data_IF_015099096937
#
_entry.id   IF_015099096937
#
_cell.length_a   1.000
_cell.length_b   1.000
_cell.length_c   1.000
_cell.angle_alpha   90.00
_cell.angle_beta   90.00
_cell.angle_gamma   90.00
#
_symmetry.space_group_name_H-M   'P 1'
#
loop_
_entity.id
_entity.type
_entity.pdbx_description
1 polymer ?
#
# COMPACT_ATOMS: atom_id res chain seq x y z
N UNK A 1 -36.18 6.76 8.47
CA UNK A 1 -36.98 5.36 8.70
C UNK A 1 -37.43 4.42 7.13
N UNK A 2 -37.44 5.47 6.41
CA UNK A 2 -37.83 4.70 4.73
C UNK A 2 -36.72 4.53 3.65
N UNK A 3 -35.40 4.01 4.46
CA UNK A 3 -34.10 3.70 3.99
C UNK A 3 -34.12 2.17 3.87
N UNK A 4 -34.68 1.34 3.10
CA UNK A 4 -34.37 -0.31 2.95
C UNK A 4 -33.36 -0.80 3.05
N UNK A 5 -31.93 0.06 2.19
CA UNK A 5 -30.70 -0.51 2.17
C UNK A 5 -30.01 0.60 2.47
N UNK A 6 -28.56 -0.04 2.62
CA UNK A 6 -27.22 1.02 3.15
C UNK A 6 -26.05 0.49 1.87
N UNK A 7 -25.90 0.83 1.39
CA UNK A 7 -24.46 -0.10 0.52
C UNK A 7 -22.93 1.29 0.48
N UNK A 8 -22.01 0.87 1.54
CA UNK A 8 -20.85 2.02 2.14
C UNK A 8 -20.06 1.56 1.23
N UNK A 9 -19.37 1.83 0.78
CA UNK A 9 -17.88 1.70 0.52
C UNK A 9 -16.78 3.02 1.47
N UNK A 10 -15.58 2.29 1.76
CA UNK A 10 -15.08 3.23 2.85
C UNK A 10 -14.25 2.95 3.72
N UNK A 11 -13.89 3.98 4.47
CA UNK A 11 -12.99 3.25 5.86
C UNK A 11 -13.83 1.51 7.27
N UNK A 12 -12.98 1.40 7.26
CA UNK A 12 -13.62 -0.11 8.86
C UNK A 12 -14.21 0.58 9.72
N UNK A 13 -13.22 2.00 10.35
CA UNK A 13 -14.26 2.83 11.73
C UNK A 13 -15.52 3.02 10.86
N UNK A 14 -15.81 3.91 10.08
CA UNK A 14 -17.39 4.94 9.31
C UNK A 14 -18.45 3.25 9.14
N UNK A 15 -17.87 2.06 8.38
CA UNK A 15 -18.72 0.89 7.96
C UNK A 15 -19.02 0.53 9.28
N UNK A 16 -18.21 0.22 10.17
CA UNK A 16 -18.66 -0.19 11.96
C UNK A 16 -19.95 0.67 12.54
N UNK A 17 -19.69 1.77 12.49
CA UNK A 17 -20.75 3.12 12.76
C UNK A 17 -21.95 2.60 12.05
N UNK A 18 -21.82 3.15 10.61
CA UNK A 18 -23.15 2.49 9.57
C UNK A 18 -23.96 0.94 10.21
N UNK A 19 -23.08 0.44 10.04
CA UNK A 19 -23.77 -1.04 10.72
C UNK A 19 -24.65 -1.45 11.96
N UNK A 20 -23.79 -0.36 13.17
CA UNK A 20 -24.16 -0.59 14.10
C UNK A 20 -26.18 0.59 14.16
N UNK A 21 -25.77 1.44 13.05
CA UNK A 21 -27.08 2.87 13.38
C UNK A 21 -28.20 1.70 12.64
N UNK A 22 -27.58 0.84 11.50
CA UNK A 22 -28.76 0.38 10.55
C UNK A 22 -29.35 -1.18 11.63
N UNK A 23 -28.78 -1.39 12.71
CA UNK A 23 -29.50 -2.61 13.55
C UNK A 23 -30.64 -1.75 14.20
N UNK A 24 -30.74 -1.07 14.63
CA UNK A 24 -31.98 -0.28 15.22
C UNK A 24 -33.41 -0.41 14.35
N UNK A 25 -33.16 -0.38 12.78
CA UNK A 25 -34.26 -0.43 12.02
C UNK A 25 -34.26 -1.55 11.01
N UNK A 26 -33.18 -2.62 11.48
CA UNK A 26 -32.96 -3.93 10.93
C UNK A 26 -33.04 -3.36 9.18
N UNK A 27 -32.16 -2.61 8.65
CA UNK A 27 -31.89 -2.38 7.39
C UNK A 27 -30.88 -3.36 6.91
N UNK A 28 -30.87 -3.73 5.48
CA UNK A 28 -29.96 -4.55 4.59
C UNK A 28 -28.69 -3.61 5.29
N UNK A 29 -27.14 -4.19 5.13
CA UNK A 29 -26.24 -3.35 5.15
C UNK A 29 -24.95 -3.95 3.83
N UNK A 30 -24.30 -3.64 2.94
CA UNK A 30 -23.52 -3.59 2.02
C UNK A 30 -22.23 -2.84 2.27
N UNK A 31 -20.94 -3.71 2.83
CA UNK A 31 -20.11 -2.79 3.32
C UNK A 31 -18.77 -3.41 2.83
N UNK A 32 -18.23 -2.32 1.77
CA UNK A 32 -16.38 -2.83 1.65
C UNK A 32 -15.54 -1.95 2.36
N UNK A 33 -14.72 -2.55 3.13
CA UNK A 33 -14.04 -1.54 4.11
C UNK A 33 -12.48 -1.49 4.29
N UNK A 34 -11.81 -1.64 3.37
CA UNK A 34 -10.23 -2.00 2.97
C UNK A 34 -9.92 -2.97 2.96
N UNK A 35 -8.82 -3.17 3.32
CA UNK A 35 -7.42 -4.42 2.56
C UNK A 35 -6.24 -4.16 3.37
N UNK A 36 -5.37 -5.07 4.19
CA UNK A 36 -3.96 -5.53 3.56
C UNK A 36 -3.32 -6.49 2.96
N UNK A 37 -4.05 -6.03 1.59
CA UNK A 37 -3.77 -7.44 1.21
C UNK A 37 -2.69 -7.90 0.55
N UNK A 38 -2.19 -8.94 0.92
CA UNK A 38 -0.73 -9.55 0.80
C UNK A 38 -0.70 -9.67 -1.16
N UNK A 39 0.42 -9.67 -1.47
CA UNK A 39 1.30 -9.81 -3.18
C UNK A 39 2.50 -10.78 -2.76
N UNK A 40 2.15 -12.13 -2.65
CA UNK A 40 3.31 -13.25 -2.75
C UNK A 40 4.37 -13.62 -3.76
N UNK A 41 5.62 -13.07 -3.43
CA UNK A 41 6.48 -13.91 -4.25
C UNK A 41 7.09 -15.08 -4.08
N UNK A 42 7.23 -15.75 -4.86
CA UNK A 42 8.47 -17.13 -4.89
C UNK A 42 9.13 -16.82 -5.42
N UNK A 43 10.43 -17.73 -4.97
CA UNK A 43 11.53 -17.31 -6.31
C UNK A 43 11.76 -17.81 -7.54
N UNK A 44 10.88 -18.97 -7.62
CA UNK A 44 10.57 -19.42 -9.53
C UNK A 44 9.68 -18.56 -10.12
N UNK A 45 8.96 -17.65 -9.40
CA UNK A 45 8.65 -16.26 -10.14
C UNK A 45 9.90 -15.40 -10.45
N UNK A 46 10.47 -15.28 -10.18
CA UNK A 46 11.89 -14.80 -10.26
C UNK A 46 13.27 -15.53 -10.48
N UNK A 47 12.91 -16.58 -11.10
CA UNK A 47 13.82 -17.51 -11.68
C UNK A 47 14.60 -16.83 -13.43
N UNK A 48 13.78 -16.12 -14.34
CA UNK A 48 14.09 -15.81 -15.26
C UNK A 48 14.25 -14.05 -15.36
N UNK A 49 15.28 -13.39 -16.10
CA UNK A 49 14.84 -12.10 -16.37
C UNK A 49 13.69 -11.50 -16.92
N UNK A 50 12.69 -12.03 -17.37
CA UNK A 50 11.62 -11.73 -17.85
C UNK A 50 10.95 -11.96 -16.58
N UNK A 51 10.51 -13.28 -15.96
CA UNK A 51 9.68 -13.13 -14.63
C UNK A 51 10.20 -12.70 -13.90
N UNK A 52 11.34 -11.59 -13.47
CA UNK A 52 11.76 -10.81 -12.16
C UNK A 52 11.31 -9.69 -12.83
N UNK A 53 11.32 -9.33 -13.87
CA UNK A 53 10.73 -7.69 -14.38
C UNK A 53 8.95 -8.02 -14.86
N UNK A 54 8.53 -8.76 -14.80
CA UNK A 54 7.04 -9.05 -14.21
C UNK A 54 6.36 -9.18 -13.49
N UNK A 55 7.00 -9.86 -11.98
CA UNK A 55 7.03 -9.95 -10.61
C UNK A 55 7.30 -8.16 -10.11
N UNK A 56 8.24 -7.84 -10.50
CA UNK A 56 8.49 -6.40 -9.96
C UNK A 56 7.47 -5.47 -10.85
N UNK A 57 7.04 -5.56 -11.95
CA UNK A 57 5.96 -4.53 -12.55
C UNK A 57 4.75 -4.62 -11.53
N UNK A 58 4.37 -5.99 -11.16
CA UNK A 58 3.04 -6.17 -10.90
C UNK A 58 3.29 -5.96 -9.17
N UNK A 59 4.21 -5.88 -8.57
CA UNK A 59 4.62 -5.18 -7.06
C UNK A 59 4.35 -3.76 -7.40
N UNK A 60 5.16 -3.15 -8.53
CA UNK A 60 5.42 -1.50 -8.15
C UNK A 60 3.60 -1.27 -8.68
N UNK A 61 2.78 -1.76 -9.73
CA UNK A 61 1.37 -1.49 -9.72
C UNK A 61 0.40 -1.51 -8.25
N UNK A 62 0.42 -3.04 -8.02
CA UNK A 62 -0.17 -2.92 -6.58
C UNK A 62 -0.39 -2.05 -5.87
N UNK A 63 1.14 -1.39 -5.52
CA UNK A 63 1.61 -0.46 -4.56
C UNK A 63 1.41 0.58 -4.51
N UNK A 64 2.14 1.75 -5.70
CA UNK A 64 1.79 2.76 -6.33
C UNK A 64 0.83 3.38 -7.10
N UNK A 65 -0.24 2.44 -7.85
CA UNK A 65 -1.03 2.89 -8.47
C UNK A 65 -2.17 3.60 -7.87
N UNK A 66 -2.39 4.86 -8.55
CA UNK A 66 -3.25 5.85 -7.82
C UNK A 66 -3.14 5.91 -6.27
N UNK A 67 -1.31 6.57 -6.21
CA UNK A 67 -0.42 6.57 -5.03
C UNK A 67 -1.19 5.47 -3.93
N UNK A 68 -1.11 4.38 -4.22
CA UNK A 68 -1.56 3.91 -3.09
C UNK A 68 -3.23 3.22 -2.67
N UNK A 69 -3.87 4.59 -2.73
CA UNK A 69 -5.33 4.65 -2.62
C UNK A 69 -6.20 4.06 -3.31
N UNK A 70 -6.11 2.37 -2.95
CA UNK A 70 -6.91 1.22 -3.46
C UNK A 70 -7.14 0.63 -2.48
N UNK A 71 -8.46 0.36 -2.29
CA UNK A 71 -8.70 -0.67 -1.48
C UNK A 71 -8.00 -2.49 -1.65
N UNK A 72 -7.74 -2.60 -2.77
CA UNK A 72 -6.62 -3.83 -2.85
C UNK A 72 -5.43 -3.46 -3.66
N UNK A 73 -4.90 -2.74 -2.91
CA UNK A 73 -3.59 -2.49 -3.41
C UNK A 73 -2.71 -3.30 -2.47
N UNK A 74 -1.80 -4.00 -2.71
CA UNK A 74 -0.71 -4.82 -2.64
C UNK A 74 0.17 -4.05 -1.70
N UNK A 75 -0.71 -3.59 -0.80
CA UNK A 75 0.74 -2.80 0.66
C UNK A 75 2.03 -3.81 0.96
N UNK A 76 1.17 -5.05 1.02
CA UNK A 76 2.13 -6.01 1.99
C UNK A 76 2.94 -7.09 0.88
N UNK A 77 3.69 -7.08 0.71
CA UNK A 77 4.95 -7.70 0.07
C UNK A 77 5.12 -8.56 0.94
N UNK A 78 5.28 -10.35 0.02
CA UNK A 78 5.50 -11.66 1.21
C UNK A 78 6.50 -12.08 0.17
N UNK A 79 7.64 -12.13 0.08
CA UNK A 79 8.65 -12.51 -0.56
C UNK A 79 9.69 -13.54 -0.08
N UNK A 80 9.61 -14.75 -1.05
CA UNK A 80 10.76 -15.95 -0.13
C UNK A 80 12.08 -15.38 -0.11
N UNK A 81 12.88 -15.48 0.66
CA UNK A 81 14.31 -15.29 1.22
C UNK A 81 15.28 -15.38 0.35
N UNK A 82 14.96 -16.42 -0.30
CA UNK A 82 16.28 -16.47 -1.35
C UNK A 82 16.31 -15.82 -2.59
N UNK A 83 15.51 -14.32 -2.69
CA UNK A 83 15.13 -13.36 -3.98
C UNK A 83 14.59 -12.75 -2.91
N UNK A 84 15.09 -12.34 -1.82
CA UNK A 84 14.54 -10.92 -1.12
C UNK A 84 15.34 -9.82 -1.85
N UNK A 85 16.76 -9.62 -1.68
CA UNK A 85 17.57 -8.75 -2.13
C UNK A 85 17.16 -8.18 -3.52
N UNK A 86 17.37 -9.52 -4.40
CA UNK A 86 17.36 -9.11 -6.08
C UNK A 86 15.95 -8.14 -6.34
N UNK A 87 14.82 -8.75 -5.25
CA UNK A 87 13.93 -8.31 -5.89
C UNK A 87 13.33 -6.82 -5.16
N UNK A 88 13.63 -6.48 -4.05
CA UNK A 88 13.52 -5.38 -3.32
C UNK A 88 14.78 -4.02 -4.19
N UNK A 89 16.03 -5.03 -4.65
CA UNK A 89 17.00 -4.13 -5.06
C UNK A 89 16.04 -3.40 -6.72
N UNK A 90 15.54 -4.12 -7.02
CA UNK A 90 15.01 -3.95 -8.40
C UNK A 90 13.40 -3.24 -8.65
N UNK A 91 12.68 -3.32 -7.57
CA UNK A 91 11.61 -2.34 -6.51
C UNK A 91 11.98 -1.34 -6.17
N UNK A 92 12.83 -1.18 -5.33
CA UNK A 92 13.49 -0.09 -4.94
C UNK A 92 13.75 1.07 -6.16
N UNK A 93 14.51 0.37 -6.74
CA UNK A 93 14.77 1.53 -8.16
C UNK A 93 13.91 1.59 -9.06
N UNK A 94 12.93 1.33 -9.29
CA UNK A 94 11.87 1.29 -10.08
C UNK A 94 10.95 2.40 -9.59
N UNK A 95 11.07 2.06 -8.40
CA UNK A 95 9.78 3.23 -7.43
C UNK A 95 10.75 4.75 -7.34
N UNK A 96 11.87 4.30 -6.89
CA UNK A 96 12.05 6.05 -7.48
C UNK A 96 12.09 6.78 -8.52
N UNK A 97 12.00 5.43 -9.35
CA UNK A 97 11.82 6.73 -11.05
C UNK A 97 10.19 6.95 -11.56
N UNK A 98 9.63 6.47 -10.66
CA UNK A 98 7.80 6.82 -10.50
C UNK A 98 8.31 8.38 -10.24
N UNK A 99 7.18 8.96 -11.45
CA UNK A 99 7.09 10.11 -12.13
C UNK A 99 5.94 10.52 -11.34
N UNK A 100 5.25 11.21 -10.30
CA UNK A 100 4.92 12.25 -9.72
C UNK A 100 4.32 13.37 -10.31
N UNK A 101 2.88 13.60 -10.25
CA UNK A 101 2.64 14.92 -11.13
C UNK A 101 1.15 15.47 -10.95
N UNK A 102 1.04 16.42 -12.14
CA UNK A 102 -0.76 16.64 -12.13
C UNK A 102 -1.65 15.85 -13.51
N UNK A 103 -2.54 15.29 -12.98
CA UNK A 103 -3.20 14.07 -13.79
C UNK A 103 -3.39 14.38 -15.19
N UNK A 104 -3.20 15.85 -15.72
CA UNK A 104 -2.81 15.88 -17.30
C UNK A 104 -1.80 16.83 -17.65
N UNK A 105 -0.40 15.98 -16.94
CA UNK A 105 0.85 16.65 -17.25
C UNK A 105 1.16 15.27 -17.91
N UNK A 106 1.46 15.66 -18.89
CA UNK A 106 2.18 14.58 -19.79
C UNK A 106 3.70 13.77 -18.83
N UNK A 107 3.69 12.09 -18.62
CA UNK A 107 4.21 11.30 -18.31
C UNK A 107 4.23 11.49 -17.31
N UNK A 108 3.64 11.88 -16.23
CA UNK A 108 2.72 11.55 -14.94
C UNK A 108 2.56 10.11 -14.88
N UNK A 109 3.25 9.51 -14.19
CA UNK A 109 2.58 7.46 -13.63
C UNK A 109 1.65 7.63 -12.45
N UNK A 110 1.91 8.67 -11.94
CA UNK A 110 0.76 8.73 -10.32
C UNK A 110 0.49 10.53 -9.70
N UNK A 111 -0.78 10.49 -9.11
CA UNK A 111 -1.02 12.01 -8.81
C UNK A 111 -0.39 11.91 -7.06
N UNK A 112 -1.18 13.13 -6.37
CA UNK A 112 -1.13 13.54 -5.35
C UNK A 112 -2.32 12.87 -4.40
N UNK A 113 -1.29 12.42 -2.87
CA UNK A 113 -2.86 11.77 -2.25
C UNK A 113 -4.04 13.19 -2.05
N UNK A 114 -5.52 12.48 -1.58
CA UNK A 114 -6.23 13.35 -1.82
C UNK A 114 -6.55 14.03 -0.80
N UNK A 115 -5.63 14.60 0.47
CA UNK A 115 -5.92 15.63 1.38
C UNK A 115 -4.78 15.99 2.03
N UNK A 116 -4.35 16.80 2.50
CA UNK A 116 -3.58 16.98 3.41
C UNK A 116 -3.31 16.13 4.80
N UNK A 117 -4.66 16.12 5.58
CA UNK A 117 -4.86 15.32 6.55
C UNK A 117 -4.77 13.69 5.87
N UNK A 118 -4.96 13.29 4.91
CA UNK A 118 -4.61 12.32 3.87
C UNK A 118 -3.05 11.66 4.42
N UNK A 119 -2.33 12.77 3.80
CA UNK A 119 -1.04 12.74 3.49
C UNK A 119 -0.31 12.35 5.11
N UNK A 120 -0.56 13.57 5.97
CA UNK A 120 0.09 13.46 7.10
C UNK A 120 -0.74 12.52 7.70
N UNK A 121 -1.59 11.53 8.34
CA UNK A 121 -1.47 10.24 8.42
C UNK A 121 -1.14 9.17 7.51
N UNK A 122 -0.47 9.41 6.21
CA UNK A 122 0.50 7.75 5.71
C UNK A 122 1.70 8.34 6.27
N UNK A 123 2.26 9.43 6.60
CA UNK A 123 3.56 9.87 6.92
C UNK A 123 3.45 9.74 8.65
N UNK A 124 2.77 9.55 9.08
CA UNK A 124 2.53 9.17 10.87
C UNK A 124 2.79 7.80 10.83
N UNK A 125 2.08 6.81 10.01
CA UNK A 125 2.44 5.57 9.56
C UNK A 125 3.73 5.02 8.93
N UNK A 126 4.76 5.64 8.51
CA UNK A 126 6.03 5.79 8.04
C UNK A 126 6.64 5.92 9.63
N UNK A 127 6.78 7.07 9.97
CA UNK A 127 7.41 7.33 10.94
C UNK A 127 7.38 6.15 12.21
N UNK A 128 5.81 5.74 12.24
CA UNK A 128 5.67 4.83 13.08
C UNK A 128 6.50 2.90 13.04
N UNK A 129 6.62 3.19 12.02
CA UNK A 129 6.88 1.75 11.41
C UNK A 129 8.81 1.98 11.05
N UNK A 130 9.49 3.55 11.33
CA UNK A 130 10.78 3.40 11.86
C UNK A 130 11.33 3.17 12.50
N UNK A 131 9.98 3.72 14.04
CA UNK A 131 10.71 3.43 14.91
C UNK A 131 9.78 2.34 15.96
N UNK A 132 9.19 1.43 14.93
CA UNK A 132 9.13 -0.10 15.41
C UNK A 132 10.19 -1.24 14.93
N UNK A 133 11.19 -0.12 14.01
CA UNK A 133 12.53 -1.27 13.50
C UNK A 133 12.09 -1.43 12.05
N UNK A 134 11.30 -0.89 11.24
CA UNK A 134 11.49 -1.09 9.87
C UNK A 134 12.65 -0.75 9.13
N UNK A 135 13.07 -0.67 8.04
CA UNK A 135 13.97 -0.35 7.37
C UNK A 135 13.15 0.45 5.96
N UNK A 136 13.90 1.71 5.89
CA UNK A 136 12.77 2.61 4.83
C UNK A 136 13.91 2.76 3.78
N UNK A 137 13.53 1.68 2.77
CA UNK A 137 14.33 1.39 1.42
C UNK A 137 14.39 2.99 0.51
N UNK A 138 13.50 3.56 0.34
CA UNK A 138 12.86 4.42 -0.62
C UNK A 138 12.27 5.51 -0.26
N UNK A 139 11.44 6.89 -0.21
CA UNK A 139 10.61 7.39 0.30
C UNK A 139 10.57 7.74 1.81
N UNK A 140 9.55 7.43 2.14
CA UNK A 140 9.22 7.98 3.60
C UNK A 140 9.13 9.48 3.53
N UNK A 141 8.80 10.27 3.04
CA UNK A 141 9.06 11.42 3.04
C UNK A 141 8.12 12.88 1.81
N UNK A 142 7.73 13.41 2.10
CA UNK A 142 6.81 14.44 1.45
C UNK A 142 7.82 14.74 -0.02
N UNK A 143 7.04 14.52 -0.90
CA UNK A 143 7.44 14.36 -2.62
C UNK A 143 7.44 16.21 -2.42
N UNK A 144 8.68 16.63 -2.69
CA UNK A 144 9.43 18.74 -3.53
C UNK A 144 9.66 18.44 -4.86
N UNK A 145 9.54 19.61 -4.76
CA UNK A 145 10.00 20.29 -6.30
C UNK A 145 9.44 19.76 -7.71
N UNK A 146 9.93 19.52 -9.05
CA UNK A 146 9.06 19.36 -10.21
C UNK A 146 9.83 18.48 -10.58
N UNK A 147 8.79 17.01 -11.01
CA UNK A 147 9.38 16.18 -11.51
C UNK A 147 9.32 16.15 -13.44
N UNK A 148 8.94 17.40 -13.91
CA UNK A 148 8.33 18.02 -15.22
C UNK A 148 6.81 17.58 -15.46
N UNK A 149 6.61 17.51 -14.27
CA UNK A 149 4.45 17.49 -13.79
C UNK A 149 4.38 18.56 -12.97
N UNK A 150 4.93 19.33 -12.67
CA UNK A 150 4.09 20.67 -12.19
C UNK A 150 4.60 20.59 -10.53
N UNK A 151 4.81 21.86 -9.82
CA UNK A 151 5.25 21.97 -8.56
C UNK A 151 4.66 21.04 -7.66
N UNK A 152 5.20 20.37 -6.96
CA UNK A 152 4.88 19.07 -5.93
C UNK A 152 4.66 19.58 -4.78
N UNK A 153 5.58 21.12 -4.18
CA UNK A 153 5.59 21.64 -3.20
C UNK A 153 3.48 22.07 -3.49
N UNK A 154 3.16 22.46 -4.23
CA UNK A 154 1.89 22.91 -3.96
C UNK A 154 0.16 21.91 -4.22
N UNK A 155 1.10 20.56 -3.55
CA UNK A 155 0.21 18.96 -3.81
C UNK A 155 0.44 18.19 -2.42
N UNK A 156 -0.38 17.42 -2.65
CA UNK A 156 -0.46 16.45 -1.20
C UNK A 156 0.39 15.14 -1.78
N UNK A 157 2.04 15.23 -2.47
CA UNK A 157 2.50 14.65 -2.73
C UNK A 157 2.99 13.70 -1.57
N UNK A 158 3.52 12.42 -2.09
CA UNK A 158 4.39 11.51 -0.80
C UNK A 158 5.02 10.94 -2.05
N UNK A 159 6.16 10.36 -1.59
CA UNK A 159 7.18 9.46 -2.39
C UNK A 159 6.64 8.01 -2.02
N UNK A 160 6.72 7.28 -3.17
CA UNK A 160 6.72 5.76 -3.29
C UNK A 160 7.65 5.34 -2.09
N UNK A 161 7.38 4.22 -1.11
CA UNK A 161 7.87 4.17 -0.42
C UNK A 161 8.19 2.80 0.03
N UNK A 162 8.98 2.23 0.40
CA UNK A 162 9.43 0.48 0.34
C UNK A 162 9.84 0.90 2.00
N UNK A 163 9.03 -0.21 2.75
CA UNK A 163 9.79 -0.64 4.25
C UNK A 163 9.89 -1.96 4.50
N UNK A 164 10.98 -2.22 4.44
CA UNK A 164 11.96 -3.10 4.59
C UNK A 164 12.27 -3.66 5.74
N UNK A 165 12.58 -5.25 5.92
CA UNK A 165 12.16 -5.91 7.20
C UNK A 165 11.16 -5.61 8.63
N UNK A 166 10.57 -5.63 7.54
CA UNK A 166 9.12 -5.64 8.65
C UNK A 166 8.85 -7.31 9.01
N UNK A 167 8.57 -6.91 10.61
CA UNK A 167 8.15 -8.47 11.30
C UNK A 167 6.23 -7.75 11.73
N UNK A 168 5.94 -9.08 12.30
CA UNK A 168 4.45 -9.23 12.74
C UNK A 168 4.10 -8.55 13.64
N UNK A 169 4.80 -8.13 14.57
CA UNK A 169 4.91 -7.00 15.90
C UNK A 169 4.75 -6.09 15.77
N UNK A 170 5.06 -5.22 14.62
CA UNK A 170 5.12 -3.60 13.53
C UNK A 170 3.56 -4.06 12.91
N UNK A 171 3.19 -2.11 13.65
CA UNK A 171 1.73 -1.80 13.25
C UNK A 171 1.91 -1.78 11.68
N UNK A 172 2.64 -1.32 11.06
CA UNK A 172 2.79 -1.26 9.38
C UNK A 172 2.15 -2.82 8.70
N UNK A 173 2.32 -3.76 9.48
CA UNK A 173 2.14 -5.22 8.85
C UNK A 173 1.04 -5.55 8.89
N UNK A 174 0.40 -4.88 9.92
CA UNK A 174 -1.57 -5.34 10.06
C UNK A 174 -2.37 -3.60 10.02
N UNK A 175 -1.58 -2.38 9.82
CA UNK A 175 -2.39 -1.12 9.58
C UNK A 175 -2.65 -1.24 8.15
N UNK A 176 -3.76 -0.17 7.60
CA UNK A 176 -4.04 -0.29 6.08
C UNK A 176 -3.43 1.28 6.24
N UNK A 177 -2.60 1.84 5.23
CA UNK A 177 -1.77 2.93 5.39
C UNK A 177 -2.62 4.04 4.72
N UNK A 178 -2.99 3.37 3.57
CA UNK A 178 -3.94 3.69 2.11
C UNK A 178 -3.71 5.08 1.05
N UNK A 179 -1.94 4.61 1.05
CA UNK A 179 -0.79 5.28 0.32
C UNK A 179 0.13 4.80 -0.22
N UNK A 180 1.09 5.28 -0.72
CA UNK A 180 2.12 4.96 -1.84
C UNK A 180 3.05 4.39 -1.00
N UNK A 181 2.82 3.40 -0.09
CA UNK A 181 3.96 2.30 1.00
C UNK A 181 3.34 0.90 0.54
N UNK A 182 4.33 0.31 0.68
CA UNK A 182 4.47 -1.62 0.71
C UNK A 182 5.46 -2.25 1.61
N UNK A 183 4.93 -2.33 2.38
CA UNK A 183 5.83 -3.67 3.75
C UNK A 183 6.41 -4.53 2.83
N UNK A 184 7.68 -5.10 3.48
CA UNK A 184 7.91 -5.95 3.00
C UNK A 184 8.26 -7.35 4.31
N UNK A 185 7.96 -8.68 3.97
CA UNK A 185 8.11 -9.65 4.47
C UNK A 185 8.74 -10.64 4.01
N UNK A 186 9.69 -11.96 4.38
CA UNK A 186 10.29 -12.93 4.41
C UNK A 186 9.72 -14.27 4.79
N UNK A 187 9.47 -15.23 3.62
CA UNK A 187 9.10 -16.92 4.23
C UNK A 187 10.29 -17.27 3.59
N UNK A 188 10.45 -18.39 4.33
CA UNK A 188 11.43 -19.84 4.02
C UNK A 188 10.18 -21.08 3.20
N UNK A 189 8.79 -21.04 3.79
CA UNK A 189 8.54 -22.11 2.98
C UNK A 189 6.74 -21.85 2.44
N UNK A 190 6.58 -22.40 1.44
CA UNK A 190 4.81 -22.44 1.24
C UNK A 190 3.78 -22.56 2.83
N UNK A 191 3.63 -23.11 3.48
CA UNK A 191 2.98 -22.84 4.50
C UNK A 191 2.87 -21.53 5.30
N UNK A 192 4.52 -20.99 5.48
CA UNK A 192 4.76 -19.57 6.17
C UNK A 192 4.39 -18.87 5.09
N UNK A 193 4.52 -18.75 3.74
CA UNK A 193 4.13 -17.56 3.04
C UNK A 193 2.30 -17.59 3.37
N UNK A 194 1.77 -18.47 3.63
CA UNK A 194 0.51 -18.47 3.54
C UNK A 194 -0.53 -17.99 5.14
N UNK A 195 0.44 -18.63 6.05
CA UNK A 195 0.06 -18.31 7.33
C UNK A 195 0.51 -16.40 7.28
N UNK A 196 1.55 -16.25 7.33
CA UNK A 196 1.83 -14.71 6.86
C UNK A 196 0.73 -13.81 5.74
N UNK A 197 0.44 -14.66 4.64
CA UNK A 197 -0.69 -13.58 4.02
C UNK A 197 -1.87 -13.58 4.71
N UNK A 198 -2.22 -14.45 5.34
CA UNK A 198 -3.44 -14.96 6.52
C UNK A 198 -3.56 -14.37 7.79
N UNK A 199 -2.37 -14.06 8.33
CA UNK A 199 -2.41 -12.98 9.34
C UNK A 199 -2.59 -11.47 9.17
N UNK A 200 -4.14 -11.15 9.18
CA UNK A 200 -4.37 -9.99 8.98
C UNK A 200 -6.18 -9.83 9.48
N UNK A 201 -6.46 -9.07 10.04
CA UNK A 201 -7.74 -8.38 10.40
C UNK A 201 -9.32 -8.49 9.15
N UNK A 202 -8.37 -8.11 8.06
CA UNK A 202 -8.86 -7.94 6.64
C UNK A 202 -9.88 -9.21 5.90
#
# INVERSE_FOLDING_TARGET
PDVDLVSFTGGLVTGRIIAANAAGTVKKVALELGGKNPNVIFADSCATPEGLAAAVDNALNAAFLHSGQVCSAGARLVIEESVHDLFVDELVRRAEGIRQGLPYAEGTETGPLISAAHRDKVHAYVEKAREDGAVVRTGGAFATGDQGSGALDAGYFYLPTVLDRCDPSMACVHDEAFGPTVTVETFTTEDEAVSIANDTEY
#
